data_IF_925082292525
#
_entry.id   IF_925082292525
#
_cell.length_a   1.000
_cell.length_b   1.000
_cell.length_c   1.000
_cell.angle_alpha   90.00
_cell.angle_beta   90.00
_cell.angle_gamma   90.00
#
_symmetry.space_group_name_H-M   'P 1'
#
loop_
_entity.id
_entity.type
_entity.pdbx_description
1 polymer ?
#
# COMPACT_ATOMS: atom_id res chain seq x y z
N UNK A 1 -17.23 35.16 -27.50
CA UNK A 1 -17.63 36.54 -27.52
C UNK A 1 -17.30 37.26 -26.77
N UNK A 2 -17.85 38.15 -26.40
CA UNK A 2 -17.84 39.11 -25.11
C UNK A 2 -19.33 39.97 -24.76
N UNK A 3 -19.76 39.99 -23.65
CA UNK A 3 -20.79 39.77 -22.56
C UNK A 3 -20.58 41.02 -21.86
N UNK A 4 -21.66 42.22 -21.71
CA UNK A 4 -21.22 42.99 -20.18
C UNK A 4 -21.73 42.73 -19.10
N UNK A 5 -20.88 42.45 -18.32
CA UNK A 5 -20.17 41.83 -16.92
C UNK A 5 -21.36 42.99 -15.80
N UNK A 6 -21.30 42.54 -14.60
CA UNK A 6 -22.19 43.67 -13.70
C UNK A 6 -21.46 44.79 -13.25
N UNK A 7 -19.91 45.23 -13.68
CA UNK A 7 -18.72 46.39 -13.57
C UNK A 7 -18.84 47.06 -14.46
N UNK A 8 -19.91 46.99 -15.65
CA UNK A 8 -19.81 47.59 -17.23
C UNK A 8 -18.30 47.27 -17.95
N UNK A 9 -18.03 46.27 -17.55
CA UNK A 9 -16.92 45.90 -18.38
C UNK A 9 -17.29 44.60 -19.32
N UNK A 10 -17.19 44.46 -20.48
CA UNK A 10 -16.70 43.71 -21.61
C UNK A 10 -15.91 42.81 -21.17
N UNK A 11 -16.83 41.28 -20.75
CA UNK A 11 -15.88 39.79 -20.17
C UNK A 11 -16.10 39.34 -21.10
N UNK A 12 -14.68 38.63 -21.33
CA UNK A 12 -15.00 36.86 -22.68
C UNK A 12 -15.97 36.34 -22.37
N UNK A 13 -16.27 35.52 -23.50
CA UNK A 13 -17.23 34.57 -22.95
C UNK A 13 -16.71 32.99 -23.68
N UNK A 14 -16.53 31.99 -22.74
CA UNK A 14 -16.12 30.93 -22.43
C UNK A 14 -17.52 29.62 -22.76
N UNK A 15 -17.68 28.97 -23.96
CA UNK A 15 -18.86 28.20 -24.15
C UNK A 15 -18.93 27.22 -23.61
N UNK A 16 -18.10 26.70 -23.26
CA UNK A 16 -17.99 25.22 -22.29
C UNK A 16 -17.30 25.55 -20.46
N UNK A 17 -17.36 27.14 -20.39
CA UNK A 17 -16.75 27.34 -18.99
C UNK A 17 -15.18 27.30 -18.68
N UNK A 18 -14.58 27.61 -17.56
CA UNK A 18 -13.32 27.84 -17.62
C UNK A 18 -13.02 26.72 -16.10
N UNK A 19 -13.08 25.71 -16.11
CA UNK A 19 -13.01 24.66 -14.82
C UNK A 19 -11.73 24.84 -13.85
N UNK A 20 -11.78 25.31 -12.98
CA UNK A 20 -10.47 25.64 -12.17
C UNK A 20 -9.35 26.59 -13.02
N UNK A 21 -10.14 27.72 -13.80
CA UNK A 21 -9.46 28.64 -15.05
C UNK A 21 -9.89 29.85 -14.66
N UNK A 22 -9.61 30.60 -15.24
CA UNK A 22 -10.75 32.19 -15.66
C UNK A 22 -10.44 32.31 -17.19
N UNK A 23 -11.69 32.81 -17.56
CA UNK A 23 -11.50 33.00 -19.28
C UNK A 23 -11.23 34.74 -19.84
N UNK A 24 -10.11 34.52 -20.54
CA UNK A 24 -9.13 34.75 -20.67
C UNK A 24 -9.65 36.14 -22.55
N UNK A 25 -9.86 35.42 -23.16
CA UNK A 25 -10.41 35.78 -23.94
C UNK A 25 -11.29 34.43 -25.22
N UNK A 26 -12.28 34.75 -25.83
CA UNK A 26 -13.52 34.38 -26.55
C UNK A 26 -12.66 32.72 -26.22
N UNK A 27 -13.55 31.53 -25.74
CA UNK A 27 -13.35 30.50 -25.67
C UNK A 27 -11.83 30.01 -25.29
N UNK A 28 -11.00 31.21 -24.68
CA UNK A 28 -10.07 31.01 -24.36
C UNK A 28 -9.55 31.22 -22.92
N UNK A 29 -9.47 29.94 -22.18
CA UNK A 29 -9.03 29.82 -20.39
C UNK A 29 -7.53 29.43 -20.15
N UNK A 30 -7.20 30.43 -18.83
CA UNK A 30 -6.08 30.38 -18.32
C UNK A 30 -6.42 29.90 -17.09
N UNK A 31 -5.27 29.43 -16.77
CA UNK A 31 -5.28 28.17 -15.51
C UNK A 31 -4.65 28.61 -14.47
N UNK A 32 -5.67 28.50 -13.20
CA UNK A 32 -5.30 28.86 -12.03
C UNK A 32 -4.07 28.50 -11.51
N UNK A 33 -3.33 29.38 -10.58
CA UNK A 33 -1.71 28.27 -10.00
C UNK A 33 -2.32 26.86 -9.53
N UNK A 34 -1.18 26.30 -10.14
CA UNK A 34 -1.08 24.65 -9.57
C UNK A 34 -1.92 24.11 -10.41
N UNK A 35 -2.52 24.49 -11.41
CA UNK A 35 -3.11 23.32 -12.91
C UNK A 35 -2.83 24.31 -14.22
N UNK A 36 -2.80 23.42 -14.75
CA UNK A 36 -2.49 23.28 -16.11
C UNK A 36 -3.19 22.42 -17.33
N UNK A 37 -3.40 23.47 -18.15
CA UNK A 37 -4.28 22.74 -19.79
C UNK A 37 -3.75 21.24 -20.06
N UNK A 38 -4.76 20.43 -19.96
CA UNK A 38 -4.98 18.95 -20.35
C UNK A 38 -5.47 19.02 -21.37
N UNK A 39 -5.28 18.24 -21.88
CA UNK A 39 -5.83 17.65 -23.37
C UNK A 39 -7.25 17.66 -23.77
N UNK A 40 -8.10 17.90 -22.97
CA UNK A 40 -9.06 18.30 -22.97
C UNK A 40 -9.86 19.49 -23.07
N UNK A 41 -8.78 20.53 -23.53
CA UNK A 41 -8.92 21.98 -22.62
C UNK A 41 -9.54 22.25 -21.43
N UNK A 42 -9.17 21.17 -20.33
CA UNK A 42 -9.56 21.57 -18.74
C UNK A 42 -8.85 21.90 -18.09
N UNK A 43 -8.43 22.83 -16.94
CA UNK A 43 -7.46 23.08 -16.46
C UNK A 43 -7.39 21.76 -15.31
N UNK A 44 -6.58 20.73 -15.51
CA UNK A 44 -5.81 20.09 -14.76
C UNK A 44 -5.42 20.11 -13.49
N UNK A 45 -5.38 19.80 -12.60
CA UNK A 45 -4.53 19.78 -11.04
C UNK A 45 -3.18 19.03 -11.20
N UNK A 46 -2.10 20.06 -10.82
CA UNK A 46 -0.64 19.41 -10.88
C UNK A 46 -0.53 18.87 -9.36
N UNK A 47 0.27 17.26 -9.61
CA UNK A 47 0.69 17.00 -7.78
C UNK A 47 2.56 17.14 -8.37
N UNK A 48 3.06 17.90 -7.70
CA UNK A 48 4.61 18.06 -7.88
C UNK A 48 5.69 16.53 -8.11
N UNK A 49 4.96 15.75 -6.84
CA UNK A 49 5.71 14.26 -6.36
C UNK A 49 4.74 13.16 -7.65
N UNK A 50 3.28 13.45 -8.09
CA UNK A 50 2.51 12.73 -8.42
C UNK A 50 1.77 12.20 -7.48
N UNK A 51 0.87 11.15 -7.89
CA UNK A 51 -0.05 10.62 -7.09
C UNK A 51 0.19 9.01 -7.06
N UNK A 52 1.21 8.39 -6.83
CA UNK A 52 1.35 7.03 -6.87
C UNK A 52 0.03 6.47 -6.30
N UNK A 53 -0.53 5.18 -6.82
CA UNK A 53 -2.17 4.57 -6.71
C UNK A 53 -2.71 5.62 -6.25
N UNK A 54 -2.89 6.63 -7.17
CA UNK A 54 -3.96 7.58 -6.96
C UNK A 54 -4.16 8.58 -8.23
N UNK A 55 -5.27 9.47 -7.97
CA UNK A 55 -5.08 10.13 -8.60
C UNK A 55 -5.22 11.82 -8.15
N UNK A 56 -4.37 12.69 -8.62
CA UNK A 56 -4.72 14.58 -8.38
C UNK A 56 -5.40 14.86 -8.53
N UNK A 57 -6.15 15.44 -7.50
CA UNK A 57 -7.60 16.03 -7.53
C UNK A 57 -7.83 17.19 -7.23
N UNK A 58 -6.70 18.15 -7.10
CA UNK A 58 -6.07 19.64 -6.64
C UNK A 58 -4.89 19.81 -6.31
N UNK A 59 -4.12 20.53 -6.53
CA UNK A 59 -2.39 21.23 -6.30
C UNK A 59 -2.22 20.08 -4.96
N UNK A 60 -1.49 19.28 -5.58
CA UNK A 60 -0.42 18.77 -4.81
C UNK A 60 -1.84 18.15 -3.85
N UNK A 61 -2.23 18.04 -4.34
CA UNK A 61 -3.33 16.76 -3.53
C UNK A 61 -3.75 15.56 -3.80
N UNK A 62 -3.63 14.50 -3.66
CA UNK A 62 -3.97 12.92 -4.14
C UNK A 62 -5.29 12.42 -3.63
N UNK A 63 -5.97 12.19 -4.83
CA UNK A 63 -7.14 11.18 -3.60
C UNK A 63 -6.87 9.64 -3.94
N UNK A 64 -6.54 8.32 -3.30
CA UNK A 64 -6.35 7.28 -3.48
C UNK A 64 -7.41 6.75 -4.38
N UNK A 65 -6.82 5.49 -5.19
CA UNK A 65 -7.36 4.69 -5.59
C UNK A 65 -8.31 3.56 -4.86
N UNK A 66 -9.25 2.74 -5.61
CA UNK A 66 -9.88 2.09 -4.20
C UNK A 66 -8.86 0.87 -3.65
N UNK A 67 -9.43 0.37 -2.34
CA UNK A 67 -8.14 -0.48 -2.08
C UNK A 67 -6.87 0.08 -1.57
N UNK A 68 -6.73 1.30 -1.69
CA UNK A 68 -5.68 1.97 -1.32
C UNK A 68 -6.15 3.32 -0.10
N UNK A 69 -5.11 3.75 0.50
CA UNK A 69 -5.43 4.76 1.61
C UNK A 69 -3.77 5.76 1.84
N UNK A 70 -4.16 7.05 2.00
CA UNK A 70 -3.12 7.98 2.07
C UNK A 70 -2.16 7.41 3.65
N UNK A 71 -1.45 7.15 3.25
CA UNK A 71 0.08 6.77 4.09
C UNK A 71 0.64 8.44 4.60
N UNK A 72 1.68 8.36 5.62
CA UNK A 72 2.19 9.59 6.18
C UNK A 72 3.10 10.31 5.25
N UNK A 73 3.61 9.69 3.88
CA UNK A 73 4.25 10.82 2.76
C UNK A 73 3.38 11.34 2.05
N UNK A 74 1.91 11.46 1.88
CA UNK A 74 1.30 11.90 0.85
C UNK A 74 1.10 10.78 -0.51
N UNK A 75 1.64 9.39 -0.10
CA UNK A 75 1.84 8.06 -1.04
C UNK A 75 0.45 7.18 -0.34
N UNK A 76 -0.36 7.14 -1.27
CA UNK A 76 -1.16 5.79 -1.21
C UNK A 76 -1.10 4.84 -1.24
N UNK A 77 -0.66 4.04 -0.16
CA UNK A 77 -0.24 2.61 0.74
C UNK A 77 -1.43 1.62 0.54
N UNK A 78 -1.16 0.40 0.03
CA UNK A 78 -2.21 -0.41 -0.40
C UNK A 78 -2.67 -1.06 1.23
N UNK A 79 -4.43 -1.37 0.91
CA UNK A 79 -5.21 -2.17 2.25
C UNK A 79 -4.60 -3.58 1.90
N UNK A 80 -4.34 -4.01 3.15
CA UNK A 80 -4.46 -5.53 3.24
C UNK A 80 -5.84 -5.90 4.55
N UNK A 81 -7.14 -5.92 4.18
CA UNK A 81 -8.06 -6.17 5.13
C UNK A 81 -8.25 -6.96 6.73
N UNK A 82 -7.06 -8.49 6.42
CA UNK A 82 -6.70 -9.18 7.24
C UNK A 82 -5.58 -8.93 7.99
N UNK A 83 -4.66 -7.97 7.47
CA UNK A 83 -3.14 -7.62 7.74
C UNK A 83 -2.27 -8.96 6.88
N UNK A 84 -0.74 -8.58 6.91
CA UNK A 84 -0.04 -9.25 6.62
C UNK A 84 0.76 -9.91 7.86
N UNK A 85 0.71 -10.56 8.26
CA UNK A 85 1.47 -11.28 9.59
C UNK A 85 2.83 -12.01 9.02
N UNK A 86 3.58 -11.68 9.09
CA UNK A 86 5.62 -11.50 9.03
C UNK A 86 5.43 -11.82 7.12
N UNK A 87 5.17 -10.23 6.90
CA UNK A 87 4.98 -9.63 5.33
C UNK A 87 4.66 -8.41 5.21
N UNK A 88 4.14 -7.83 3.95
CA UNK A 88 4.26 -6.55 3.67
C UNK A 88 2.88 -6.77 2.61
N UNK A 89 2.28 -5.72 2.53
CA UNK A 89 1.03 -5.64 1.77
C UNK A 89 1.65 -4.67 0.42
N UNK A 90 2.09 -5.30 -0.65
CA UNK A 90 2.31 -5.14 -2.03
C UNK A 90 1.34 -4.50 -2.89
N UNK A 91 0.27 -4.82 -2.62
CA UNK A 91 -0.93 -4.77 -3.45
C UNK A 91 -2.54 -4.72 -2.33
N UNK A 92 -3.55 -4.08 -2.79
CA UNK A 92 -4.59 -4.67 -2.38
C UNK A 92 -5.00 -5.89 -1.76
N UNK A 93 -5.27 -6.16 -0.95
CA UNK A 93 -5.36 -7.63 -0.68
C UNK A 93 -4.33 -8.81 -0.77
N UNK A 94 -2.92 -8.45 -1.38
CA UNK A 94 -2.32 -8.77 -1.14
C UNK A 94 -1.02 -8.66 -0.51
N UNK A 95 -0.40 -9.46 -0.17
CA UNK A 95 0.80 -9.81 1.42
C UNK A 95 1.85 -10.93 0.31
N UNK A 96 3.35 -9.78 0.39
CA UNK A 96 4.04 -10.57 0.21
C UNK A 96 5.05 -10.91 1.63
N UNK A 97 5.54 -12.28 1.66
CA UNK A 97 6.22 -12.76 2.93
C UNK A 97 7.69 -12.07 3.23
N UNK A 98 7.91 -12.43 4.52
CA UNK A 98 8.97 -11.48 4.45
C UNK A 98 10.03 -12.80 4.55
N UNK A 99 11.73 -12.55 4.15
CA UNK A 99 12.48 -13.24 4.17
C UNK A 99 12.84 -14.58 5.48
N UNK A 100 12.53 -15.78 4.45
CA UNK A 100 12.54 -16.88 5.36
C UNK A 100 10.71 -17.06 6.42
N UNK A 101 10.23 -16.73 5.36
CA UNK A 101 8.34 -17.44 5.49
C UNK A 101 8.21 -17.78 3.64
N UNK A 102 7.03 -18.24 3.70
CA UNK A 102 6.27 -18.35 2.91
C UNK A 102 4.46 -18.39 2.68
N UNK A 103 3.86 -17.94 1.54
CA UNK A 103 2.40 -17.86 1.92
C UNK A 103 1.84 -19.29 1.95
N UNK A 104 0.64 -20.07 2.30
CA UNK A 104 0.19 -21.16 2.86
C UNK A 104 -1.22 -20.75 1.89
N UNK A 105 -1.93 -22.15 1.92
CA UNK A 105 -3.22 -21.95 1.09
C UNK A 105 -3.98 -20.74 2.14
N UNK A 106 -4.17 -20.45 3.35
CA UNK A 106 -4.90 -19.66 4.09
C UNK A 106 -4.86 -18.38 3.70
N UNK A 107 -3.77 -17.68 2.72
CA UNK A 107 -2.99 -16.60 2.95
C UNK A 107 -2.46 -15.96 3.82
N UNK A 108 -1.49 -17.07 4.57
CA UNK A 108 -0.65 -16.68 6.05
C UNK A 108 0.29 -16.91 6.11
N UNK A 109 1.94 -16.49 5.75
CA UNK A 109 2.74 -16.03 5.48
C UNK A 109 3.82 -17.01 7.37
N UNK A 110 3.76 -19.03 6.91
CA UNK A 110 3.95 -19.00 7.95
C UNK A 110 5.80 -19.21 7.24
N UNK A 111 6.55 -19.73 8.28
CA UNK A 111 8.08 -19.96 9.13
C UNK A 111 8.61 -20.78 8.06
N UNK A 112 9.60 -20.70 7.55
CA UNK A 112 10.33 -22.06 6.82
C UNK A 112 11.26 -22.08 7.68
N UNK A 113 11.36 -23.91 8.48
CA UNK A 113 12.65 -24.37 8.80
C UNK A 113 13.40 -25.68 7.97
N UNK A 114 14.09 -25.10 7.47
CA UNK A 114 14.99 -25.92 6.63
C UNK A 114 15.27 -27.24 7.10
N UNK A 115 15.35 -27.37 8.28
CA UNK A 115 15.63 -28.75 8.87
C UNK A 115 14.37 -29.51 9.24
N UNK A 116 13.61 -28.79 9.43
CA UNK A 116 12.02 -29.41 10.07
C UNK A 116 12.01 -29.27 11.53
N UNK A 117 11.07 -29.35 12.10
CA UNK A 117 10.88 -29.03 13.55
C UNK A 117 10.43 -30.50 13.94
N UNK A 118 10.96 -31.78 14.06
CA UNK A 118 10.63 -33.03 14.87
C UNK A 118 10.34 -32.85 16.03
N UNK A 119 8.96 -33.31 16.89
CA UNK A 119 8.49 -32.80 18.14
C UNK A 119 8.29 -31.76 18.43
N UNK A 120 8.38 -30.88 17.46
CA UNK A 120 7.71 -29.38 17.81
C UNK A 120 7.37 -28.36 16.66
N UNK A 121 7.43 -27.00 16.54
CA UNK A 121 6.55 -26.17 15.32
C UNK A 121 7.37 -25.45 15.19
N UNK A 122 7.61 -24.72 13.85
CA UNK A 122 8.45 -23.62 13.24
C UNK A 122 7.30 -22.33 13.77
N UNK A 123 8.10 -21.53 14.59
CA UNK A 123 7.62 -20.55 15.13
C UNK A 123 7.90 -19.16 14.75
N UNK A 124 9.79 -19.23 14.09
CA UNK A 124 10.03 -18.58 13.06
C UNK A 124 11.02 -18.81 12.10
N UNK A 125 11.55 -18.12 11.63
CA UNK A 125 12.62 -18.89 10.02
C UNK A 125 14.05 -19.43 11.13
N UNK A 126 13.86 -21.34 10.68
CA UNK A 126 14.64 -21.96 11.22
C UNK A 126 14.77 -21.87 13.06
N UNK A 127 13.56 -21.70 13.91
CA UNK A 127 13.33 -21.70 14.90
C UNK A 127 12.48 -22.35 15.20
N UNK A 128 12.77 -24.01 16.38
CA UNK A 128 11.38 -24.64 16.52
C UNK A 128 10.92 -24.12 18.10
N UNK A 129 9.94 -24.14 18.36
CA UNK A 129 9.29 -24.30 19.64
C UNK A 129 8.88 -25.81 19.81
N UNK A 130 9.55 -26.69 20.95
CA UNK A 130 9.30 -28.16 21.16
C UNK A 130 8.24 -28.29 21.56
N UNK A 131 7.05 -29.40 21.15
CA UNK A 131 6.10 -29.88 21.92
C UNK A 131 6.39 -29.82 23.75
N UNK A 132 5.40 -30.13 24.17
CA UNK A 132 5.32 -30.67 25.66
C UNK A 132 5.83 -31.82 25.57
N UNK A 133 6.76 -31.82 27.25
CA UNK A 133 7.86 -33.24 27.06
C UNK A 133 8.80 -33.11 26.24
N UNK A 134 9.17 -32.06 25.81
CA UNK A 134 10.18 -32.37 24.66
C UNK A 134 11.19 -30.77 25.16
N UNK A 135 12.64 -30.81 25.09
CA UNK A 135 13.34 -29.92 25.16
C UNK A 135 14.39 -29.43 24.23
N UNK A 136 15.08 -28.53 23.87
CA UNK A 136 16.12 -28.57 22.91
C UNK A 136 17.13 -28.34 22.91
N UNK A 137 17.68 -29.36 21.93
CA UNK A 137 18.86 -30.19 22.13
C UNK A 137 19.76 -29.30 21.33
N UNK A 138 20.89 -29.69 21.80
CA UNK A 138 22.28 -29.34 20.42
C UNK A 138 22.36 -28.57 19.29
N UNK A 139 21.21 -29.57 18.45
CA UNK A 139 20.98 -29.43 17.01
C UNK A 139 19.89 -28.67 16.41
N UNK A 140 19.39 -27.86 17.51
CA UNK A 140 18.25 -27.75 16.85
C UNK A 140 16.53 -28.39 17.24
N UNK A 141 17.00 -29.73 17.35
CA UNK A 141 16.26 -30.88 17.56
C UNK A 141 15.48 -30.83 18.92
N UNK A 142 14.33 -31.29 19.01
CA UNK A 142 13.48 -31.28 20.00
C UNK A 142 13.30 -32.74 20.66
N UNK A 143 14.36 -32.54 21.80
CA UNK A 143 14.62 -34.58 22.38
C UNK A 143 13.51 -34.42 23.35
N UNK A 144 13.35 -35.66 23.57
CA UNK A 144 12.42 -35.88 24.97
C UNK A 144 12.93 -36.02 26.28
N UNK A 145 12.05 -35.18 26.92
CA UNK A 145 12.64 -34.87 28.20
C UNK A 145 12.36 -36.36 29.57
N UNK A 146 13.05 -37.05 29.66
CA UNK A 146 13.04 -38.11 30.44
C UNK A 146 13.58 -37.89 32.38
N UNK A 147 12.36 -37.29 32.57
CA UNK A 147 12.26 -37.28 34.50
C UNK A 147 12.32 -38.13 35.36
N UNK A 148 13.14 -39.66 34.48
CA UNK A 148 13.61 -41.10 35.00
C UNK A 148 14.71 -41.40 34.45
N UNK A 149 15.45 -40.62 33.50
CA UNK A 149 16.78 -41.48 33.05
C UNK A 149 16.02 -41.86 31.49
N UNK A 150 16.21 -41.84 30.50
CA UNK A 150 16.50 -42.54 28.93
C UNK A 150 16.60 -44.34 29.11
N UNK A 151 16.17 -45.12 29.40
CA UNK A 151 16.49 -46.36 29.77
C UNK A 151 17.32 -46.87 28.36
N UNK A 152 16.79 -46.79 27.09
CA UNK A 152 17.39 -46.68 25.99
C UNK A 152 17.51 -45.76 25.02
N UNK A 153 18.28 -44.77 25.37
CA UNK A 153 18.95 -43.49 24.32
C UNK A 153 19.59 -43.76 23.23
N UNK A 154 18.97 -43.23 22.32
CA UNK A 154 20.12 -43.45 20.96
C UNK A 154 19.72 -41.72 20.46
#
# INVERSE_FOLDING_TARGET
>A
GYLMGASNVCEPVCSSGCPNGRCVAPDTCECSEGYLMGASNVCEPVCSSGCPNGRCVAPDTCKCSEGYLMGASNVCEPVCSSGCSNGRCVAPGTCECSEGYLMSISNVCQPICSSGCPNGRCVAPDTCECSEGYLMGASNVCEPVCSSGCPNGR
#
